data_IF_144780225254
#
_entry.id   IF_144780225254
#
_cell.length_a   1.000
_cell.length_b   1.000
_cell.length_c   1.000
_cell.angle_alpha   90.00
_cell.angle_beta   90.00
_cell.angle_gamma   90.00
#
_symmetry.space_group_name_H-M   'P 1'
#
loop_
_entity.id
_entity.type
_entity.pdbx_description
1 polymer ?
#
# COMPACT_ATOMS: atom_id res chain seq x y z
N UNK A 1 2.44 12.75 -7.21
CA UNK A 1 1.78 11.79 -6.36
C UNK A 1 2.80 10.96 -5.61
N UNK A 2 2.85 10.59 -4.65
CA UNK A 2 3.95 10.20 -4.06
C UNK A 2 3.84 8.67 -4.58
N UNK A 3 5.26 7.77 -4.34
CA UNK A 3 4.57 6.20 -5.04
C UNK A 3 5.12 5.79 -3.73
N UNK A 4 5.65 6.26 -2.78
CA UNK A 4 6.26 5.69 -1.76
C UNK A 4 5.13 4.36 -1.13
N UNK A 5 3.83 4.86 -1.11
CA UNK A 5 2.97 3.72 -0.20
C UNK A 5 2.52 2.72 -1.39
N UNK A 6 2.58 3.35 -3.02
CA UNK A 6 2.55 2.08 -3.78
C UNK A 6 3.52 1.14 -3.70
N UNK A 7 4.96 1.26 -3.86
CA UNK A 7 6.22 0.51 -3.60
C UNK A 7 5.67 -0.63 -2.19
N UNK A 8 5.39 -0.38 -1.21
CA UNK A 8 5.01 -1.01 -0.01
C UNK A 8 4.04 -2.01 -0.44
N UNK A 9 2.89 -1.28 -1.01
CA UNK A 9 1.70 -1.83 -0.91
C UNK A 9 2.49 -3.00 -2.19
N UNK A 10 3.03 -3.46 -2.91
CA UNK A 10 3.61 -4.12 -3.83
C UNK A 10 4.40 -4.96 -3.32
N UNK A 11 5.43 -4.55 -2.63
CA UNK A 11 6.07 -5.38 -1.57
C UNK A 11 5.23 -6.40 -1.21
N UNK A 12 4.33 -5.85 -0.08
CA UNK A 12 3.99 -6.46 0.88
C UNK A 12 2.88 -7.74 0.42
N UNK A 13 2.19 -6.81 0.17
CA UNK A 13 0.82 -7.14 -0.55
C UNK A 13 0.82 -8.57 -1.60
N UNK A 14 1.36 -7.64 -2.56
CA UNK A 14 1.25 -8.24 -3.93
C UNK A 14 2.60 -9.42 -3.95
N UNK A 15 3.90 -8.83 -3.45
CA UNK A 15 4.97 -9.40 -3.30
C UNK A 15 5.41 -10.35 -2.19
N UNK A 16 4.32 -10.25 -1.65
CA UNK A 16 3.93 -11.32 -0.05
C UNK A 16 5.55 -11.26 0.75
N UNK A 17 6.37 -9.75 0.81
CA UNK A 17 7.52 -9.71 1.93
C UNK A 17 6.75 -9.48 3.19
N UNK A 18 7.83 -9.55 3.80
CA UNK A 18 7.52 -9.36 5.23
C UNK A 18 7.47 -7.68 5.30
N UNK A 19 6.93 -7.03 6.08
CA UNK A 19 7.42 -5.74 6.40
C UNK A 19 8.85 -5.39 6.93
N UNK A 20 9.34 -6.00 7.38
CA UNK A 20 11.08 -6.05 7.90
C UNK A 20 11.92 -6.15 6.26
N UNK A 21 11.64 -7.18 5.60
CA UNK A 21 11.97 -6.96 3.95
C UNK A 21 11.58 -5.97 3.38
N UNK A 22 10.81 -5.92 3.56
CA UNK A 22 10.07 -4.50 2.77
C UNK A 22 10.87 -3.10 3.16
N UNK A 23 11.18 -2.80 4.19
CA UNK A 23 11.88 -2.21 4.98
C UNK A 23 13.11 -1.76 4.67
N UNK A 24 13.88 -2.98 4.10
CA UNK A 24 15.11 -3.06 3.76
C UNK A 24 15.33 -2.92 2.52
N UNK A 25 14.90 -3.27 1.40
CA UNK A 25 14.17 -3.02 0.33
C UNK A 25 14.40 -1.65 -0.19
N UNK A 26 12.95 -1.16 0.77
CA UNK A 26 12.83 0.31 0.50
C UNK A 26 13.74 1.39 1.25
N UNK A 27 14.60 0.82 2.24
CA UNK A 27 15.76 1.79 2.77
C UNK A 27 14.97 2.51 3.62
N UNK A 28 13.85 2.26 4.35
CA UNK A 28 13.28 2.83 5.10
C UNK A 28 13.14 2.22 6.54
N UNK A 29 12.58 2.48 7.58
CA UNK A 29 12.32 2.10 9.03
C UNK A 29 10.99 1.61 8.61
N UNK A 30 10.86 0.41 9.36
CA UNK A 30 9.42 -0.67 9.17
C UNK A 30 8.94 0.17 9.95
N UNK A 31 8.57 1.38 10.60
CA UNK A 31 7.64 1.66 10.91
C UNK A 31 6.78 2.90 10.12
N UNK A 32 7.75 2.95 8.83
CA UNK A 32 7.22 3.84 8.06
C UNK A 32 6.89 2.96 6.82
N UNK A 33 7.05 1.79 6.43
CA UNK A 33 6.47 0.85 5.83
C UNK A 33 5.36 0.82 6.03
N UNK A 34 4.47 0.44 7.92
CA UNK A 34 3.56 0.28 8.14
C UNK A 34 2.69 1.08 7.60
N UNK A 35 2.97 2.77 7.82
CA UNK A 35 2.55 3.90 7.80
C UNK A 35 1.80 3.99 6.14
N UNK A 36 3.02 3.27 5.42
CA UNK A 36 2.66 4.29 3.91
C UNK A 36 1.78 2.84 3.56
N UNK A 37 1.61 1.53 3.92
CA UNK A 37 0.34 0.67 3.56
C UNK A 37 -0.80 0.80 4.30
N UNK A 38 -0.92 1.51 5.78
CA UNK A 38 -1.76 1.81 6.14
C UNK A 38 -2.89 3.30 4.97
N UNK A 39 -2.03 3.87 4.83
CA UNK A 39 -2.44 4.90 3.52
C UNK A 39 -2.69 4.34 2.38
N UNK A 40 -1.67 4.30 1.94
CA UNK A 40 -1.93 3.27 0.84
C UNK A 40 -3.04 2.17 0.69
N UNK A 41 -3.68 1.82 1.83
CA UNK A 41 -4.42 1.03 1.70
C UNK A 41 -6.04 1.57 1.74
N UNK A 42 -5.96 2.71 2.40
CA UNK A 42 -7.06 3.23 2.52
C UNK A 42 -7.43 4.22 1.32
N UNK A 43 -6.44 4.72 0.56
CA UNK A 43 -6.50 5.03 -0.57
C UNK A 43 -7.42 4.63 -1.65
N UNK A 44 -6.36 3.06 -1.75
CA UNK A 44 -6.85 2.17 -2.70
C UNK A 44 -8.31 1.78 -2.56
N UNK A 45 -8.78 1.53 -1.20
CA UNK A 45 -9.94 1.60 -0.77
C UNK A 45 -10.99 2.32 -1.31
N UNK A 46 -10.85 3.77 -1.40
CA UNK A 46 -11.36 4.60 -1.77
C UNK A 46 -11.77 4.24 -3.27
N UNK A 47 -10.53 4.35 -3.93
CA UNK A 47 -10.86 4.25 -5.22
C UNK A 47 -11.19 2.88 -5.86
N UNK A 48 -11.13 2.04 -4.83
CA UNK A 48 -11.91 0.95 -5.20
C UNK A 48 -13.29 0.74 -4.83
N UNK A 49 -13.79 1.30 -4.04
CA UNK A 49 -15.17 1.52 -3.50
C UNK A 49 -15.91 2.49 -4.60
N UNK A 50 -15.20 3.56 -4.91
CA UNK A 50 -16.05 4.27 -6.15
C UNK A 50 -16.50 3.75 -7.47
N UNK A 51 -15.41 2.84 -7.77
CA UNK A 51 -15.56 2.23 -8.93
C UNK A 51 -16.81 0.88 -8.57
N UNK A 52 -16.74 0.71 -7.27
CA UNK A 52 -17.43 -0.73 -6.87
C UNK A 52 -19.01 -0.25 -6.98
N UNK A 53 -18.63 1.14 -6.64
CA UNK A 53 -20.56 1.76 -6.29
C UNK A 53 -21.10 1.63 -7.74
N UNK A 54 -19.86 2.71 -8.45
CA UNK A 54 -20.63 2.46 -10.05
C UNK A 54 -20.88 1.29 -10.77
N UNK A 55 -20.60 0.32 -10.69
CA UNK A 55 -20.64 -0.97 -11.33
C UNK A 55 -22.26 -1.77 -10.48
N UNK A 56 -22.05 -1.20 -8.95
CA UNK A 56 -23.20 -1.80 -8.19
C UNK A 56 -24.36 -1.32 -8.66
N UNK A 57 -24.23 -0.03 -9.17
CA UNK A 57 -25.64 0.81 -9.66
C UNK A 57 -26.13 0.44 -11.07
#
# INVERSE_FOLDING_TARGET
MPHDFRDAIVLVDIGDFSYADAAQILDIPIGTVMSRLHRGRRILKRELADSVTEDAS
#
